data_IF_045241613692
#
_entry.id   IF_045241613692
#
_cell.length_a   1.000
_cell.length_b   1.000
_cell.length_c   1.000
_cell.angle_alpha   90.00
_cell.angle_beta   90.00
_cell.angle_gamma   90.00
#
_symmetry.space_group_name_H-M   'P 1'
#
loop_
_entity.id
_entity.type
_entity.pdbx_description
1 polymer ?
2 non-polymer ?
3 non-polymer ?
4 non-polymer ?
5 water ?
#
# COMPACT_ATOMS: atom_id res chain seq x y z
N UNK A 1 3.46 9.80 -23.23
CA UNK A 1 2.35 9.02 -22.63
C UNK A 1 2.87 7.72 -22.02
N UNK A 2 1.96 6.98 -21.37
CA UNK A 2 2.30 5.67 -20.81
C UNK A 2 2.35 4.64 -21.92
N UNK A 3 3.13 3.58 -21.73
CA UNK A 3 3.14 2.44 -22.65
C UNK A 3 2.19 1.34 -22.16
N UNK A 4 1.62 1.53 -20.97
CA UNK A 4 0.58 0.65 -20.43
C UNK A 4 -0.52 1.48 -19.78
N UNK A 5 -1.76 1.08 -19.99
CA UNK A 5 -2.90 1.71 -19.33
C UNK A 5 -3.19 0.99 -18.02
N UNK A 6 -3.26 -0.34 -18.08
CA UNK A 6 -3.57 -1.18 -16.93
C UNK A 6 -2.51 -2.27 -16.86
N UNK A 7 -1.48 -2.00 -16.08
CA UNK A 7 -0.45 -3.01 -15.79
C UNK A 7 -0.99 -4.33 -15.26
N UNK A 8 -0.16 -5.37 -15.34
CA UNK A 8 -0.61 -6.72 -14.98
C UNK A 8 -1.22 -6.78 -13.60
N UNK A 9 -0.64 -6.06 -12.65
CA UNK A 9 -1.18 -6.11 -11.30
C UNK A 9 -2.52 -5.42 -11.12
N UNK A 10 -2.75 -4.37 -11.92
CA UNK A 10 -4.04 -3.69 -11.94
C UNK A 10 -5.09 -4.65 -12.51
N UNK A 11 -4.78 -5.26 -13.66
CA UNK A 11 -5.66 -6.25 -14.25
C UNK A 11 -5.88 -7.39 -13.29
N UNK A 12 -4.83 -7.83 -12.61
CA UNK A 12 -4.97 -8.93 -11.64
C UNK A 12 -5.88 -8.61 -10.48
N UNK A 13 -5.69 -7.47 -9.84
CA UNK A 13 -6.53 -7.13 -8.72
C UNK A 13 -7.98 -6.78 -9.17
N UNK A 14 -8.15 -6.30 -10.39
CA UNK A 14 -9.48 -6.02 -10.96
C UNK A 14 -10.11 -7.31 -11.49
N UNK A 15 -9.28 -8.34 -11.67
CA UNK A 15 -9.72 -9.64 -12.20
C UNK A 15 -10.39 -9.48 -13.58
N UNK A 16 -9.67 -8.83 -14.49
CA UNK A 16 -10.13 -8.63 -15.85
C UNK A 16 -8.95 -8.49 -16.79
N UNK A 17 -8.80 -9.46 -17.70
CA UNK A 17 -7.64 -9.53 -18.57
C UNK A 17 -7.62 -8.46 -19.63
N UNK A 18 -8.77 -7.82 -19.85
CA UNK A 18 -8.91 -6.82 -20.93
C UNK A 18 -9.30 -5.45 -20.40
N UNK A 19 -9.11 -5.23 -19.10
CA UNK A 19 -9.37 -3.95 -18.45
C UNK A 19 -8.62 -2.83 -19.17
N UNK A 20 -9.31 -1.74 -19.51
CA UNK A 20 -8.68 -0.58 -20.14
C UNK A 20 -8.63 0.64 -19.24
N UNK A 21 -9.40 0.64 -18.17
CA UNK A 21 -9.39 1.73 -17.20
C UNK A 21 -9.96 1.27 -15.87
N UNK A 22 -9.71 2.06 -14.82
CA UNK A 22 -10.18 1.73 -13.50
C UNK A 22 -11.16 2.81 -13.01
N UNK A 23 -11.67 2.60 -11.81
CA UNK A 23 -12.65 3.49 -11.21
C UNK A 23 -12.67 3.38 -9.71
N UNK A 24 -13.28 4.39 -9.08
CA UNK A 24 -13.64 4.30 -7.69
C UNK A 24 -12.64 4.96 -6.72
N UNK A 25 -13.04 5.02 -5.46
CA UNK A 25 -12.23 5.63 -4.42
C UNK A 25 -12.64 7.03 -4.03
N UNK A 26 -13.72 7.54 -4.64
CA UNK A 26 -14.12 8.93 -4.41
C UNK A 26 -14.29 9.24 -2.95
N UNK A 27 -13.71 10.36 -2.52
CA UNK A 27 -13.84 10.83 -1.16
C UNK A 27 -12.85 10.26 -0.16
N UNK A 28 -12.14 9.19 -0.53
CA UNK A 28 -11.21 8.56 0.39
C UNK A 28 -9.83 9.08 0.13
N UNK A 29 -9.09 9.35 1.21
CA UNK A 29 -7.75 9.92 1.10
C UNK A 29 -6.72 8.83 1.32
N UNK A 30 -5.81 8.67 0.37
CA UNK A 30 -4.69 7.77 0.52
C UNK A 30 -3.45 8.61 0.82
N UNK A 31 -2.93 8.43 2.04
CA UNK A 31 -1.74 9.09 2.49
C UNK A 31 -0.53 8.21 2.21
N UNK A 32 0.23 8.59 1.22
CA UNK A 32 1.41 7.88 0.82
C UNK A 32 2.58 8.48 1.55
N UNK A 33 3.06 7.74 2.54
CA UNK A 33 4.18 8.17 3.38
C UNK A 33 5.41 7.54 2.81
N UNK A 34 6.25 8.35 2.16
CA UNK A 34 7.28 7.79 1.29
C UNK A 34 8.31 8.86 0.92
N UNK A 35 8.99 8.73 -0.23
CA UNK A 35 10.03 9.66 -0.66
C UNK A 35 9.49 10.95 -1.24
N UNK A 36 8.18 11.13 -1.19
CA UNK A 36 7.48 12.26 -1.80
C UNK A 36 6.75 11.77 -3.02
N UNK A 37 6.12 12.69 -3.73
CA UNK A 37 5.44 12.38 -4.99
C UNK A 37 5.62 13.55 -5.93
N UNK A 38 5.84 13.26 -7.21
CA UNK A 38 5.80 14.29 -8.22
C UNK A 38 4.33 14.65 -8.47
N UNK A 39 3.91 15.76 -7.86
CA UNK A 39 2.53 16.24 -7.91
C UNK A 39 2.17 16.86 -9.28
N UNK A 40 3.15 17.02 -10.15
CA UNK A 40 2.89 17.42 -11.52
C UNK A 40 2.87 16.27 -12.50
N UNK A 41 2.98 15.03 -12.02
CA UNK A 41 2.92 13.92 -12.95
C UNK A 41 1.53 13.97 -13.56
N UNK A 42 1.43 13.88 -14.90
CA UNK A 42 0.12 13.99 -15.53
C UNK A 42 -0.92 12.97 -15.08
N UNK A 43 -0.48 11.80 -14.63
CA UNK A 43 -1.40 10.77 -14.18
C UNK A 43 -1.69 10.83 -12.70
N UNK A 44 -1.13 11.82 -12.00
CA UNK A 44 -1.37 12.00 -10.55
C UNK A 44 -1.90 13.36 -10.15
N UNK A 45 -1.59 14.38 -10.95
CA UNK A 45 -1.79 15.77 -10.56
C UNK A 45 -3.21 16.10 -10.13
N UNK A 46 -4.16 15.54 -10.85
CA UNK A 46 -5.56 15.85 -10.59
C UNK A 46 -6.08 15.23 -9.29
N UNK A 47 -5.35 14.25 -8.74
CA UNK A 47 -5.72 13.65 -7.47
C UNK A 47 -4.96 14.24 -6.29
N UNK A 48 -4.02 15.12 -6.55
CA UNK A 48 -3.23 15.69 -5.44
C UNK A 48 -4.12 16.60 -4.58
N UNK A 49 -4.17 16.30 -3.30
CA UNK A 49 -4.91 17.11 -2.35
C UNK A 49 -4.00 17.74 -1.29
N UNK A 50 -3.13 16.92 -0.68
CA UNK A 50 -2.15 17.37 0.29
C UNK A 50 -0.75 17.02 -0.16
N UNK A 51 0.20 17.84 0.23
CA UNK A 51 1.59 17.70 -0.17
C UNK A 51 2.41 18.35 0.94
N UNK A 52 2.99 17.50 1.81
CA UNK A 52 3.62 17.95 3.05
C UNK A 52 4.92 17.19 3.22
N UNK A 53 5.95 17.91 3.70
CA UNK A 53 7.28 17.36 3.83
C UNK A 53 7.69 17.30 5.30
N UNK A 54 7.78 16.09 5.83
CA UNK A 54 8.14 15.85 7.24
C UNK A 54 9.64 15.66 7.46
N UNK A 55 10.44 15.85 6.41
CA UNK A 55 11.88 15.66 6.50
C UNK A 55 12.65 16.97 6.62
N UNK A 56 11.94 18.09 6.50
CA UNK A 56 12.52 19.41 6.61
C UNK A 56 11.71 20.12 7.69
N UNK A 57 12.46 20.58 8.69
CA UNK A 57 11.93 21.16 9.92
C UNK A 57 11.23 20.15 10.80
N UNK A 58 10.70 20.64 11.92
CA UNK A 58 9.44 20.10 12.43
C UNK A 58 8.42 21.18 12.10
N UNK A 59 7.15 20.82 12.15
CA UNK A 59 6.74 19.43 12.17
C UNK A 59 6.80 18.96 10.70
N UNK A 60 6.33 19.84 9.84
CA UNK A 60 6.42 19.66 8.39
C UNK A 60 6.40 21.00 7.67
N UNK A 61 6.86 20.99 6.42
CA UNK A 61 6.72 22.11 5.51
C UNK A 61 5.56 21.78 4.58
N UNK A 62 4.56 22.65 4.55
CA UNK A 62 3.38 22.49 3.73
C UNK A 62 3.67 22.88 2.29
N UNK A 63 2.83 22.35 1.38
CA UNK A 63 2.93 22.63 -0.05
C UNK A 63 4.29 22.23 -0.60
N UNK A 64 4.82 21.13 -0.08
CA UNK A 64 6.13 20.63 -0.46
C UNK A 64 6.19 19.12 -0.18
N UNK A 65 6.61 18.32 -1.17
CA UNK A 65 6.66 16.88 -1.05
C UNK A 65 7.44 16.29 -2.23
N UNK A 66 8.53 16.93 -2.61
CA UNK A 66 9.27 16.61 -3.84
C UNK A 66 9.90 15.23 -3.78
N UNK A 67 9.61 14.43 -4.80
CA UNK A 67 10.23 13.13 -4.95
C UNK A 67 11.43 13.24 -5.88
N UNK A 68 12.61 12.89 -5.38
CA UNK A 68 13.83 12.85 -6.16
C UNK A 68 14.36 11.43 -6.28
N UNK A 69 13.58 10.47 -5.79
CA UNK A 69 13.97 9.06 -5.80
C UNK A 69 13.10 8.24 -6.79
N UNK A 70 11.78 8.41 -6.70
CA UNK A 70 10.85 7.67 -7.54
C UNK A 70 9.87 6.80 -6.79
N UNK A 71 10.31 6.26 -5.65
CA UNK A 71 9.48 5.29 -4.90
C UNK A 71 8.09 5.81 -4.58
N UNK A 72 8.01 7.00 -3.98
CA UNK A 72 6.74 7.54 -3.57
C UNK A 72 5.83 7.77 -4.77
N UNK A 73 6.39 8.26 -5.87
CA UNK A 73 5.60 8.49 -7.07
C UNK A 73 5.07 7.16 -7.62
N UNK A 74 5.92 6.14 -7.61
CA UNK A 74 5.60 4.79 -8.11
C UNK A 74 4.44 4.19 -7.30
N UNK A 75 4.59 4.25 -5.99
CA UNK A 75 3.60 3.78 -5.07
C UNK A 75 2.27 4.50 -5.22
N UNK A 76 2.32 5.83 -5.29
CA UNK A 76 1.11 6.62 -5.50
C UNK A 76 0.38 6.22 -6.80
N UNK A 77 1.15 5.94 -7.84
CA UNK A 77 0.58 5.57 -9.12
C UNK A 77 -0.16 4.25 -9.07
N UNK A 78 0.37 3.27 -8.34
CA UNK A 78 -0.30 1.99 -8.26
C UNK A 78 -1.60 2.15 -7.50
N UNK A 79 -1.60 3.03 -6.48
CA UNK A 79 -2.76 3.24 -5.67
C UNK A 79 -3.88 4.02 -6.39
N UNK A 80 -3.50 5.06 -7.12
CA UNK A 80 -4.50 6.04 -7.59
C UNK A 80 -4.22 6.84 -8.87
N UNK A 81 -3.28 6.40 -9.70
CA UNK A 81 -3.06 7.05 -11.00
C UNK A 81 -4.40 7.06 -11.76
N UNK A 82 -4.66 8.12 -12.52
CA UNK A 82 -6.01 8.34 -13.06
C UNK A 82 -6.05 8.32 -14.59
N UNK A 83 -4.98 7.87 -15.22
CA UNK A 83 -4.87 7.79 -16.66
C UNK A 83 -4.60 9.11 -17.37
N UNK A 84 -4.42 10.20 -16.61
CA UNK A 84 -4.16 11.50 -17.20
C UNK A 84 -5.31 12.00 -18.07
N UNK A 85 -5.02 12.37 -19.31
CA UNK A 85 -6.08 12.75 -20.26
C UNK A 85 -6.64 11.55 -21.03
N UNK A 86 -6.19 10.34 -20.67
CA UNK A 86 -6.71 9.10 -21.22
C UNK A 86 -5.65 8.12 -21.67
N UNK A 87 -4.46 8.63 -21.96
CA UNK A 87 -3.31 7.85 -22.46
C UNK A 87 -2.31 7.41 -21.39
N UNK A 88 -2.55 7.80 -20.14
CA UNK A 88 -1.62 7.44 -19.07
C UNK A 88 -1.97 6.15 -18.37
N UNK A 89 -1.25 5.89 -17.27
CA UNK A 89 -1.45 4.72 -16.46
C UNK A 89 -2.55 4.91 -15.42
N UNK A 90 -3.23 3.82 -15.09
CA UNK A 90 -4.31 3.76 -14.12
C UNK A 90 -3.85 2.96 -12.92
N UNK A 91 -4.20 3.46 -11.74
CA UNK A 91 -4.07 2.73 -10.51
C UNK A 91 -5.41 2.20 -10.06
N UNK A 92 -5.41 1.61 -8.87
CA UNK A 92 -6.54 0.84 -8.41
C UNK A 92 -7.76 1.72 -8.11
N UNK A 93 -7.52 2.90 -7.51
CA UNK A 93 -8.60 3.80 -7.05
C UNK A 93 -8.36 5.19 -7.63
N UNK A 94 -8.62 5.38 -8.91
CA UNK A 94 -8.25 6.63 -9.59
C UNK A 94 -9.06 7.87 -9.18
N UNK A 95 -10.11 7.69 -8.39
CA UNK A 95 -10.88 8.82 -7.86
C UNK A 95 -10.51 9.17 -6.42
N UNK A 96 -9.61 8.40 -5.82
CA UNK A 96 -9.13 8.75 -4.48
C UNK A 96 -8.33 10.07 -4.45
N UNK A 97 -8.21 10.63 -3.25
CA UNK A 97 -7.47 11.87 -3.04
C UNK A 97 -6.10 11.49 -2.53
N UNK A 98 -5.06 12.02 -3.13
CA UNK A 98 -3.68 11.75 -2.70
C UNK A 98 -3.21 12.75 -1.67
N UNK A 99 -2.73 12.23 -0.53
CA UNK A 99 -1.99 13.02 0.46
C UNK A 99 -0.57 12.52 0.40
N UNK A 100 0.29 13.30 -0.24
CA UNK A 100 1.67 12.95 -0.49
C UNK A 100 2.45 13.49 0.70
N UNK A 101 2.85 12.60 1.61
CA UNK A 101 3.60 12.97 2.82
C UNK A 101 5.04 12.45 2.67
N UNK A 102 6.01 13.35 2.55
CA UNK A 102 7.41 12.95 2.37
C UNK A 102 7.97 12.66 3.76
N UNK A 103 8.33 11.42 4.00
CA UNK A 103 8.93 10.98 5.27
C UNK A 103 10.32 10.36 5.13
N UNK A 104 10.75 10.11 3.89
CA UNK A 104 12.07 9.54 3.59
C UNK A 104 12.82 10.65 2.88
N UNK A 105 13.81 11.18 3.57
CA UNK A 105 14.37 12.47 3.23
C UNK A 105 15.60 12.29 2.41
N UNK A 106 15.96 13.33 1.67
CA UNK A 106 17.07 13.25 0.75
C UNK A 106 18.40 13.26 1.54
N UNK A 107 19.33 12.41 1.13
CA UNK A 107 19.00 11.21 0.38
C UNK A 107 19.87 10.09 0.88
N UNK A 108 19.37 8.88 0.68
CA UNK A 108 19.46 7.85 1.70
C UNK A 108 17.98 7.71 2.01
N UNK A 109 17.55 8.05 3.24
CA UNK A 109 16.11 8.20 3.53
C UNK A 109 15.68 8.44 5.01
N UNK A 110 15.06 7.46 5.67
CA UNK A 110 14.03 7.74 6.66
C UNK A 110 14.20 7.60 8.16
N UNK A 111 14.10 8.74 8.85
CA UNK A 111 14.15 8.80 10.29
C UNK A 111 12.79 8.44 10.90
N UNK A 112 12.84 7.64 11.95
CA UNK A 112 11.64 7.18 12.63
C UNK A 112 10.78 8.34 13.12
N UNK A 113 11.40 9.42 13.57
CA UNK A 113 10.58 10.51 14.12
C UNK A 113 9.80 11.23 13.03
N UNK A 114 10.37 11.33 11.82
CA UNK A 114 9.65 11.94 10.70
C UNK A 114 8.46 11.11 10.28
N UNK A 115 8.67 9.80 10.18
CA UNK A 115 7.61 8.86 9.83
C UNK A 115 6.50 8.89 10.88
N UNK A 116 6.91 8.87 12.15
CA UNK A 116 5.94 8.91 13.25
C UNK A 116 5.13 10.21 13.24
N UNK A 117 5.78 11.35 12.99
CA UNK A 117 5.09 12.62 12.94
C UNK A 117 4.05 12.63 11.82
N UNK A 118 4.42 12.05 10.68
CA UNK A 118 3.49 11.98 9.55
C UNK A 118 2.30 11.08 9.79
N UNK A 119 2.52 9.94 10.45
CA UNK A 119 1.45 9.03 10.80
C UNK A 119 0.48 9.76 11.73
N UNK A 120 1.03 10.39 12.78
CA UNK A 120 0.17 11.13 13.70
C UNK A 120 -0.59 12.23 12.99
N UNK A 121 0.08 12.97 12.11
CA UNK A 121 -0.56 14.06 11.39
C UNK A 121 -1.72 13.58 10.53
N UNK A 122 -1.55 12.44 9.88
CA UNK A 122 -2.61 11.86 9.07
C UNK A 122 -3.82 11.56 9.95
N UNK A 123 -3.57 10.98 11.13
CA UNK A 123 -4.65 10.74 12.08
C UNK A 123 -5.33 12.01 12.54
N UNK A 124 -4.55 13.05 12.80
CA UNK A 124 -5.08 14.34 13.27
C UNK A 124 -5.92 14.99 12.18
N UNK A 125 -5.51 14.79 10.93
CA UNK A 125 -6.25 15.31 9.77
C UNK A 125 -7.54 14.55 9.56
N UNK A 126 -7.51 13.23 9.76
CA UNK A 126 -8.71 12.42 9.67
C UNK A 126 -9.74 12.97 10.64
N UNK A 127 -9.28 13.30 11.84
CA UNK A 127 -10.17 13.80 12.90
C UNK A 127 -10.66 15.21 12.58
N UNK A 128 -9.72 16.09 12.25
CA UNK A 128 -10.02 17.51 12.04
C UNK A 128 -10.97 17.73 10.87
N UNK A 129 -10.79 16.95 9.79
CA UNK A 129 -11.57 17.08 8.56
C UNK A 129 -12.77 16.16 8.56
N UNK A 130 -12.87 15.29 9.57
CA UNK A 130 -13.87 14.23 9.61
C UNK A 130 -13.90 13.44 8.32
N UNK A 131 -12.74 12.93 7.94
CA UNK A 131 -12.58 12.28 6.64
C UNK A 131 -11.87 10.95 6.83
N UNK A 132 -12.00 10.08 5.84
CA UNK A 132 -11.43 8.74 5.89
C UNK A 132 -10.06 8.73 5.24
N UNK A 133 -9.12 8.09 5.93
CA UNK A 133 -7.73 8.09 5.51
C UNK A 133 -7.21 6.65 5.51
N UNK A 134 -6.60 6.27 4.40
CA UNK A 134 -5.83 5.04 4.29
C UNK A 134 -4.36 5.47 4.20
N UNK A 135 -3.57 5.14 5.22
CA UNK A 135 -2.14 5.30 5.12
C UNK A 135 -1.54 4.12 4.36
N UNK A 136 -0.65 4.45 3.44
CA UNK A 136 0.23 3.48 2.83
C UNK A 136 1.68 3.72 3.25
N UNK A 137 2.30 2.73 3.88
CA UNK A 137 3.73 2.75 4.21
C UNK A 137 4.46 1.63 3.48
N UNK A 138 5.01 1.99 2.33
CA UNK A 138 5.81 1.08 1.54
C UNK A 138 7.26 1.19 2.01
N UNK A 139 7.46 0.74 3.24
CA UNK A 139 8.75 0.86 3.89
C UNK A 139 8.79 -0.16 5.00
N UNK A 140 9.99 -0.49 5.42
CA UNK A 140 10.10 -1.49 6.47
C UNK A 140 11.49 -1.58 7.01
N UNK A 141 11.59 -2.14 8.20
CA UNK A 141 12.87 -2.42 8.84
C UNK A 141 12.66 -3.67 9.69
N UNK A 142 13.74 -4.39 9.96
CA UNK A 142 13.68 -5.60 10.77
C UNK A 142 13.37 -5.27 12.22
N UNK A 143 13.74 -4.06 12.62
CA UNK A 143 13.55 -3.60 14.00
C UNK A 143 12.30 -2.76 14.16
N UNK A 144 11.70 -2.89 15.34
CA UNK A 144 10.52 -2.13 15.70
C UNK A 144 10.84 -0.82 16.41
N UNK A 145 10.50 0.29 15.77
CA UNK A 145 10.67 1.61 16.36
C UNK A 145 9.42 1.92 17.18
N UNK A 146 9.58 2.17 18.48
CA UNK A 146 8.42 2.53 19.30
C UNK A 146 7.77 3.85 18.83
N UNK A 147 8.55 4.78 18.27
CA UNK A 147 7.96 6.02 17.74
C UNK A 147 6.95 5.68 16.65
N UNK A 148 7.35 4.80 15.73
CA UNK A 148 6.48 4.45 14.61
C UNK A 148 5.31 3.60 15.10
N UNK A 149 5.60 2.60 15.91
CA UNK A 149 4.54 1.76 16.49
C UNK A 149 3.46 2.57 17.21
N UNK A 150 3.88 3.48 18.08
CA UNK A 150 2.94 4.28 18.86
C UNK A 150 2.11 5.21 17.97
N UNK A 151 2.74 5.73 16.93
CA UNK A 151 2.08 6.57 15.94
C UNK A 151 1.03 5.77 15.19
N UNK A 152 1.37 4.55 14.77
CA UNK A 152 0.42 3.65 14.10
C UNK A 152 -0.79 3.38 14.97
N UNK A 153 -0.54 3.06 16.23
CA UNK A 153 -1.62 2.79 17.15
C UNK A 153 -2.52 4.02 17.37
N UNK A 154 -1.89 5.18 17.49
CA UNK A 154 -2.60 6.45 17.64
C UNK A 154 -3.52 6.71 16.46
N UNK A 155 -2.98 6.59 15.26
CA UNK A 155 -3.78 6.79 14.05
C UNK A 155 -4.89 5.78 13.88
N UNK A 156 -4.62 4.51 14.17
CA UNK A 156 -5.60 3.45 14.06
C UNK A 156 -6.75 3.67 15.01
N UNK A 157 -6.45 4.10 16.24
CA UNK A 157 -7.45 4.49 17.21
C UNK A 157 -8.33 5.65 16.73
N UNK A 158 -7.76 6.54 15.92
CA UNK A 158 -8.48 7.67 15.33
C UNK A 158 -9.25 7.31 14.05
N UNK A 159 -9.18 6.03 13.65
CA UNK A 159 -10.00 5.53 12.57
C UNK A 159 -9.27 5.40 11.23
N UNK A 160 -7.97 5.64 11.24
CA UNK A 160 -7.15 5.54 10.03
C UNK A 160 -6.84 4.07 9.76
N UNK A 161 -6.98 3.65 8.50
CA UNK A 161 -6.57 2.32 8.06
C UNK A 161 -5.11 2.39 7.61
N UNK A 162 -4.27 1.52 8.14
CA UNK A 162 -2.84 1.53 7.83
C UNK A 162 -2.46 0.26 7.04
N UNK A 163 -1.95 0.47 5.84
CA UNK A 163 -1.48 -0.60 4.96
C UNK A 163 0.03 -0.46 4.83
N UNK A 164 0.75 -1.57 4.90
CA UNK A 164 2.21 -1.53 4.80
C UNK A 164 2.78 -2.73 4.06
N UNK A 165 3.94 -2.52 3.49
CA UNK A 165 4.73 -3.59 2.91
C UNK A 165 5.08 -4.65 3.96
N UNK A 166 5.03 -5.92 3.59
CA UNK A 166 5.47 -6.99 4.49
C UNK A 166 6.98 -6.95 4.71
N UNK A 167 7.71 -6.50 3.69
CA UNK A 167 9.16 -6.52 3.66
C UNK A 167 9.69 -7.39 2.53
N UNK A 168 10.96 -7.16 2.22
CA UNK A 168 11.62 -7.84 1.10
C UNK A 168 12.74 -8.78 1.58
N UNK A 169 12.55 -9.43 2.73
CA UNK A 169 13.61 -10.23 3.37
C UNK A 169 13.26 -11.72 3.35
N UNK A 170 12.33 -12.10 2.51
CA UNK A 170 11.97 -13.49 2.33
C UNK A 170 12.98 -14.32 1.57
N UNK A 171 12.73 -15.61 1.40
CA UNK A 171 11.47 -16.27 1.75
C UNK A 171 11.40 -16.88 3.15
N UNK A 172 12.44 -16.77 3.95
CA UNK A 172 12.46 -17.55 5.19
C UNK A 172 11.37 -17.14 6.15
N UNK A 173 10.80 -18.10 6.88
CA UNK A 173 9.83 -17.79 7.93
C UNK A 173 10.32 -16.77 8.93
N UNK A 174 9.41 -15.92 9.38
CA UNK A 174 9.71 -14.96 10.41
C UNK A 174 10.47 -13.72 9.95
N UNK A 175 10.52 -13.50 8.64
CA UNK A 175 11.26 -12.37 8.07
C UNK A 175 10.46 -11.07 7.95
N UNK A 176 9.16 -11.12 8.27
CA UNK A 176 8.33 -9.94 8.28
C UNK A 176 8.92 -8.83 9.14
N UNK A 177 8.85 -7.60 8.66
CA UNK A 177 9.39 -6.46 9.37
C UNK A 177 8.29 -5.49 9.75
N UNK A 178 8.73 -4.31 10.19
CA UNK A 178 7.90 -3.29 10.78
C UNK A 178 7.87 -2.05 9.87
N UNK A 179 6.76 -1.33 9.78
CA UNK A 179 5.54 -1.51 10.57
C UNK A 179 4.58 -2.63 10.16
N UNK A 180 4.85 -3.35 9.08
CA UNK A 180 3.97 -4.40 8.61
C UNK A 180 3.54 -5.39 9.68
N UNK A 181 4.49 -5.78 10.55
CA UNK A 181 4.25 -6.81 11.55
C UNK A 181 3.41 -6.32 12.72
N UNK A 182 3.12 -5.03 12.78
CA UNK A 182 2.27 -4.49 13.84
C UNK A 182 0.86 -4.99 13.76
N UNK A 183 0.23 -5.18 14.91
CA UNK A 183 -1.12 -5.71 14.90
C UNK A 183 -2.12 -4.73 14.23
N UNK A 184 -1.83 -3.44 14.29
CA UNK A 184 -2.68 -2.41 13.68
C UNK A 184 -2.23 -1.94 12.31
N UNK A 185 -1.36 -2.72 11.67
CA UNK A 185 -0.99 -2.49 10.25
C UNK A 185 -1.30 -3.71 9.41
N UNK A 186 -1.81 -3.52 8.21
CA UNK A 186 -2.08 -4.60 7.28
C UNK A 186 -0.79 -4.87 6.49
N UNK A 187 -0.14 -5.98 6.77
CA UNK A 187 1.08 -6.35 6.07
C UNK A 187 0.72 -7.03 4.76
N UNK A 188 1.23 -6.49 3.65
CA UNK A 188 0.94 -6.97 2.34
C UNK A 188 2.15 -7.67 1.69
N UNK A 189 1.96 -8.94 1.34
CA UNK A 189 2.95 -9.74 0.59
C UNK A 189 2.87 -9.45 -0.89
N UNK A 190 3.96 -9.73 -1.59
CA UNK A 190 4.08 -9.47 -3.03
C UNK A 190 3.87 -10.72 -3.81
N UNK A 191 2.93 -10.61 -4.73
CA UNK A 191 2.72 -11.61 -5.78
C UNK A 191 3.49 -11.29 -7.05
N UNK A 192 3.87 -12.34 -7.78
CA UNK A 192 4.47 -12.21 -9.09
C UNK A 192 3.50 -12.73 -10.15
N UNK A 193 3.78 -12.39 -11.40
CA UNK A 193 2.87 -12.72 -12.50
C UNK A 193 3.12 -14.13 -13.01
N UNK A 194 2.94 -15.07 -12.10
CA UNK A 194 3.10 -16.50 -12.35
C UNK A 194 1.93 -17.20 -11.68
N UNK A 195 1.26 -18.06 -12.44
CA UNK A 195 0.20 -18.88 -11.91
C UNK A 195 0.79 -20.26 -11.62
N UNK A 196 0.62 -20.72 -10.40
CA UNK A 196 1.14 -22.00 -9.94
C UNK A 196 0.16 -22.55 -8.91
N UNK A 197 -0.14 -23.84 -8.98
CA UNK A 197 -1.20 -24.44 -8.17
C UNK A 197 -2.54 -23.69 -8.30
N UNK A 198 -2.76 -23.10 -9.47
CA UNK A 198 -4.02 -22.42 -9.77
C UNK A 198 -4.14 -20.98 -9.35
N UNK A 199 -3.12 -20.46 -8.67
CA UNK A 199 -3.21 -19.10 -8.14
C UNK A 199 -1.96 -18.34 -8.51
N UNK A 200 -2.01 -17.02 -8.36
CA UNK A 200 -0.78 -16.24 -8.40
C UNK A 200 0.19 -16.75 -7.33
N UNK A 201 1.48 -16.57 -7.58
CA UNK A 201 2.52 -17.11 -6.73
C UNK A 201 3.13 -15.96 -5.92
N UNK A 202 3.39 -16.21 -4.64
CA UNK A 202 4.12 -15.25 -3.80
C UNK A 202 5.57 -15.22 -4.28
N UNK A 203 6.11 -14.01 -4.45
CA UNK A 203 7.50 -13.86 -4.82
C UNK A 203 8.42 -14.32 -3.69
N UNK A 204 9.51 -15.00 -4.06
CA UNK A 204 10.48 -15.49 -3.08
C UNK A 204 10.98 -14.37 -2.16
N UNK A 205 11.15 -13.14 -2.67
CA UNK A 205 11.66 -12.05 -1.83
C UNK A 205 10.72 -11.57 -0.73
N UNK A 206 9.45 -11.87 -0.86
CA UNK A 206 8.46 -11.30 0.04
C UNK A 206 8.65 -11.86 1.46
N UNK A 207 8.66 -10.99 2.46
CA UNK A 207 8.87 -11.40 3.85
C UNK A 207 7.71 -12.27 4.31
N UNK A 208 8.06 -13.35 5.00
CA UNK A 208 7.10 -14.29 5.56
C UNK A 208 6.78 -14.01 7.01
N UNK A 209 5.55 -14.33 7.42
CA UNK A 209 5.20 -14.24 8.81
C UNK A 209 5.77 -15.41 9.61
N UNK A 210 5.32 -15.50 10.85
CA UNK A 210 5.81 -16.48 11.83
C UNK A 210 4.93 -17.71 11.89
N UNK A 211 5.55 -18.88 11.98
CA UNK A 211 4.77 -20.13 11.91
C UNK A 211 3.81 -20.29 13.10
N UNK A 212 4.19 -19.84 14.28
CA UNK A 212 3.40 -20.18 15.47
C UNK A 212 2.07 -19.45 15.55
N UNK A 213 1.88 -18.38 14.77
CA UNK A 213 0.61 -17.64 14.81
C UNK A 213 -0.16 -17.71 13.51
N UNK A 214 0.30 -18.54 12.59
CA UNK A 214 -0.31 -18.64 11.26
C UNK A 214 -1.43 -19.68 11.24
N UNK A 215 -2.29 -19.61 10.24
CA UNK A 215 -3.28 -20.64 9.97
C UNK A 215 -4.59 -20.47 10.72
N UNK A 216 -4.77 -19.36 11.42
CA UNK A 216 -5.97 -19.17 12.26
C UNK A 216 -6.96 -18.12 11.72
N UNK A 217 -6.61 -17.45 10.63
CA UNK A 217 -7.42 -16.38 10.06
C UNK A 217 -7.74 -15.30 11.10
N UNK A 218 -6.77 -15.05 11.98
CA UNK A 218 -6.85 -13.99 12.97
C UNK A 218 -5.48 -13.33 13.02
N UNK A 219 -5.43 -12.01 12.86
CA UNK A 219 -4.15 -11.32 12.78
C UNK A 219 -3.60 -10.98 14.15
N UNK A 220 -2.40 -11.51 14.42
CA UNK A 220 -1.60 -11.11 15.55
C UNK A 220 -0.36 -10.40 15.02
N UNK A 221 0.35 -9.74 15.93
CA UNK A 221 1.67 -9.20 15.64
C UNK A 221 2.52 -10.28 14.97
N UNK A 222 3.13 -9.95 13.84
CA UNK A 222 3.98 -10.90 13.12
C UNK A 222 3.35 -11.66 11.97
N UNK A 223 2.07 -11.43 11.71
CA UNK A 223 1.35 -12.10 10.62
C UNK A 223 1.29 -11.27 9.36
N UNK A 224 1.57 -11.91 8.23
CA UNK A 224 1.22 -11.41 6.91
C UNK A 224 -0.32 -11.50 6.80
N UNK A 225 -0.92 -10.52 6.13
CA UNK A 225 -2.38 -10.36 6.16
C UNK A 225 -3.00 -10.68 4.81
N UNK A 226 -2.55 -10.01 3.77
CA UNK A 226 -3.07 -10.23 2.45
C UNK A 226 -1.93 -10.11 1.43
N UNK A 227 -2.19 -10.53 0.20
CA UNK A 227 -1.24 -10.49 -0.89
C UNK A 227 -1.74 -9.62 -2.03
N UNK A 228 -0.81 -8.97 -2.72
CA UNK A 228 -1.17 -8.19 -3.91
C UNK A 228 0.01 -8.15 -4.85
N UNK A 229 -0.21 -7.76 -6.10
CA UNK A 229 0.87 -7.71 -7.10
C UNK A 229 2.04 -6.82 -6.68
N UNK A 230 3.26 -7.37 -6.71
CA UNK A 230 4.44 -6.62 -6.31
C UNK A 230 5.70 -6.80 -7.13
N UNK A 231 5.73 -7.77 -8.04
CA UNK A 231 6.89 -8.01 -8.87
C UNK A 231 6.65 -7.47 -10.28
N UNK A 232 7.65 -6.80 -10.83
CA UNK A 232 7.61 -6.24 -12.18
C UNK A 232 6.41 -5.34 -12.40
N UNK A 233 6.25 -4.37 -11.49
CA UNK A 233 5.11 -3.43 -11.48
C UNK A 233 5.50 -2.12 -12.17
N UNK A 234 4.77 -1.81 -13.24
CA UNK A 234 4.96 -0.58 -14.01
C UNK A 234 4.07 0.45 -13.37
N UNK A 235 4.63 1.64 -13.15
CA UNK A 235 3.88 2.74 -12.58
C UNK A 235 4.59 4.04 -12.87
N UNK A 236 4.02 5.12 -12.37
CA UNK A 236 4.56 6.47 -12.49
C UNK A 236 5.92 6.62 -11.80
N UNK A 237 6.73 7.56 -12.28
CA UNK A 237 8.06 7.82 -11.71
C UNK A 237 8.27 9.30 -11.49
N UNK A 238 9.26 9.64 -10.66
CA UNK A 238 9.39 11.00 -10.16
C UNK A 238 9.69 11.99 -11.28
N UNK A 239 10.26 11.51 -12.38
CA UNK A 239 10.60 12.39 -13.51
C UNK A 239 9.42 12.77 -14.41
N UNK A 240 8.23 12.27 -14.11
CA UNK A 240 7.07 12.52 -14.96
C UNK A 240 6.87 11.42 -15.98
N UNK A 241 7.78 10.46 -15.97
CA UNK A 241 7.66 9.27 -16.79
C UNK A 241 7.22 8.09 -15.95
N UNK A 242 7.80 6.94 -16.27
CA UNK A 242 7.35 5.65 -15.71
C UNK A 242 8.55 4.77 -15.38
N UNK A 243 8.30 3.71 -14.65
CA UNK A 243 9.33 2.78 -14.22
C UNK A 243 8.70 1.47 -13.84
N UNK A 244 9.46 0.40 -13.99
CA UNK A 244 9.06 -0.92 -13.57
C UNK A 244 9.99 -1.50 -12.52
N UNK A 245 9.47 -1.76 -11.33
CA UNK A 245 10.26 -2.28 -10.21
C UNK A 245 9.48 -3.34 -9.44
N UNK A 246 10.16 -4.03 -8.53
CA UNK A 246 9.59 -5.11 -7.72
C UNK A 246 9.83 -4.85 -6.25
N UNK A 247 8.84 -5.15 -5.43
CA UNK A 247 8.98 -5.04 -3.98
C UNK A 247 7.65 -5.21 -3.30
N UNK A 248 7.66 -5.56 -2.02
CA UNK A 248 6.39 -5.50 -1.27
C UNK A 248 5.91 -4.05 -1.19
N UNK A 249 6.81 -3.09 -1.42
CA UNK A 249 6.44 -1.68 -1.58
C UNK A 249 5.45 -1.44 -2.71
N UNK A 250 5.51 -2.30 -3.73
CA UNK A 250 4.62 -2.21 -4.89
C UNK A 250 3.28 -2.87 -4.61
N UNK A 251 3.28 -3.88 -3.75
CA UNK A 251 2.07 -4.62 -3.37
C UNK A 251 1.19 -3.80 -2.47
N UNK A 252 1.79 -3.16 -1.48
CA UNK A 252 1.08 -2.36 -0.52
C UNK A 252 0.10 -1.37 -1.17
N UNK A 253 0.51 -0.54 -2.12
CA UNK A 253 -0.44 0.41 -2.73
C UNK A 253 -1.54 -0.21 -3.55
N UNK A 254 -1.36 -1.40 -4.09
CA UNK A 254 -2.47 -2.12 -4.69
C UNK A 254 -3.57 -2.38 -3.65
N UNK A 255 -3.17 -2.86 -2.48
CA UNK A 255 -4.09 -3.04 -1.37
C UNK A 255 -4.66 -1.74 -0.84
N UNK A 256 -3.84 -0.68 -0.75
CA UNK A 256 -4.34 0.60 -0.20
C UNK A 256 -5.38 1.18 -1.14
N UNK A 257 -5.12 1.09 -2.43
CA UNK A 257 -6.07 1.48 -3.47
C UNK A 257 -7.35 0.67 -3.41
N UNK A 258 -7.23 -0.65 -3.25
CA UNK A 258 -8.42 -1.48 -3.10
C UNK A 258 -9.21 -1.07 -1.87
N UNK A 259 -8.52 -0.84 -0.75
CA UNK A 259 -9.18 -0.40 0.48
C UNK A 259 -9.98 0.87 0.24
N UNK A 260 -9.39 1.81 -0.50
CA UNK A 260 -10.07 3.09 -0.79
C UNK A 260 -11.29 2.90 -1.69
N UNK A 261 -11.15 2.02 -2.68
CA UNK A 261 -12.25 1.68 -3.58
C UNK A 261 -13.40 1.06 -2.78
N UNK A 262 -13.08 0.18 -1.84
CA UNK A 262 -14.07 -0.43 -0.98
C UNK A 262 -14.72 0.64 -0.08
N UNK A 263 -13.88 1.46 0.55
CA UNK A 263 -14.35 2.43 1.53
C UNK A 263 -15.31 3.44 0.91
N UNK A 264 -15.04 3.83 -0.34
CA UNK A 264 -15.80 4.86 -1.03
C UNK A 264 -17.24 4.42 -1.25
N UNK A 265 -17.45 3.12 -1.32
CA UNK A 265 -18.80 2.56 -1.47
C UNK A 265 -19.54 2.36 -0.14
N UNK A 266 -18.80 2.43 0.97
CA UNK A 266 -19.37 2.45 2.31
C UNK A 266 -18.72 3.52 3.18
N UNK A 267 -18.90 4.79 2.84
CA UNK A 267 -18.12 5.88 3.45
C UNK A 267 -18.25 6.10 4.98
N UNK A 268 -19.26 5.50 5.60
CA UNK A 268 -19.43 5.58 7.04
C UNK A 268 -18.87 4.36 7.80
N UNK A 269 -18.43 3.34 7.06
CA UNK A 269 -17.68 2.21 7.63
C UNK A 269 -16.43 2.71 8.38
N UNK A 270 -16.00 1.96 9.40
CA UNK A 270 -14.78 2.25 10.15
C UNK A 270 -13.61 1.62 9.45
N UNK A 271 -12.39 2.00 9.86
CA UNK A 271 -11.19 1.30 9.41
C UNK A 271 -11.27 -0.20 9.68
N UNK A 272 -11.81 -0.57 10.83
CA UNK A 272 -11.90 -1.97 11.22
C UNK A 272 -12.84 -2.73 10.27
N UNK A 273 -13.97 -2.12 9.90
CA UNK A 273 -14.88 -2.69 8.92
C UNK A 273 -14.23 -2.93 7.55
N UNK A 274 -13.47 -1.96 7.07
CA UNK A 274 -12.86 -2.05 5.76
C UNK A 274 -11.76 -3.09 5.78
N UNK A 275 -11.00 -3.12 6.86
CA UNK A 275 -9.96 -4.12 7.08
C UNK A 275 -10.56 -5.52 7.06
N UNK A 276 -11.72 -5.66 7.70
CA UNK A 276 -12.42 -6.92 7.73
C UNK A 276 -12.90 -7.35 6.36
N UNK A 277 -13.34 -6.39 5.55
CA UNK A 277 -13.72 -6.66 4.18
C UNK A 277 -12.51 -7.11 3.34
N UNK A 278 -11.36 -6.47 3.50
CA UNK A 278 -10.15 -6.94 2.84
C UNK A 278 -9.83 -8.38 3.22
N UNK A 279 -9.94 -8.69 4.49
CA UNK A 279 -9.65 -10.03 5.01
C UNK A 279 -10.61 -11.05 4.42
N UNK A 280 -11.89 -10.71 4.39
CA UNK A 280 -12.89 -11.59 3.78
C UNK A 280 -12.64 -11.87 2.32
N UNK A 281 -12.42 -10.79 1.57
CA UNK A 281 -12.12 -10.89 0.14
C UNK A 281 -10.86 -11.71 -0.13
N UNK A 282 -9.81 -11.52 0.68
CA UNK A 282 -8.58 -12.27 0.52
C UNK A 282 -8.86 -13.76 0.74
N UNK A 283 -9.63 -14.05 1.79
CA UNK A 283 -9.88 -15.44 2.22
C UNK A 283 -10.57 -16.28 1.14
N UNK A 284 -11.41 -15.66 0.30
CA UNK A 284 -12.01 -16.38 -0.83
C UNK A 284 -11.06 -16.58 -2.02
N UNK A 285 -9.94 -15.86 -2.03
CA UNK A 285 -8.91 -16.08 -3.03
C UNK A 285 -7.63 -16.55 -2.35
N UNK A 286 -7.74 -17.73 -1.75
CA UNK A 286 -6.64 -18.43 -1.12
C UNK A 286 -5.46 -18.56 -2.08
N UNK A 287 -4.29 -18.05 -1.67
CA UNK A 287 -3.08 -18.16 -2.44
C UNK A 287 -2.41 -19.48 -2.07
N UNK A 288 -2.00 -20.23 -3.08
CA UNK A 288 -1.57 -21.61 -2.88
C UNK A 288 -0.16 -21.89 -3.37
N UNK A 289 0.57 -20.86 -3.81
CA UNK A 289 1.88 -21.11 -4.38
C UNK A 289 2.88 -20.05 -3.95
N UNK A 290 4.15 -20.47 -3.93
CA UNK A 290 5.23 -19.70 -3.34
C UNK A 290 5.76 -20.46 -2.12
N UNK A 291 6.99 -20.18 -1.74
CA UNK A 291 7.59 -20.87 -0.61
C UNK A 291 6.74 -20.66 0.64
N UNK A 292 6.36 -21.76 1.29
CA UNK A 292 5.55 -21.76 2.52
C UNK A 292 4.07 -21.37 2.29
N UNK A 293 3.67 -21.20 1.04
CA UNK A 293 2.26 -21.01 0.74
C UNK A 293 1.57 -22.36 0.69
N UNK A 294 0.33 -22.39 1.13
CA UNK A 294 -0.49 -23.59 0.99
C UNK A 294 -1.93 -23.29 1.27
N UNK A 295 -2.71 -24.35 1.48
CA UNK A 295 -4.11 -24.18 1.77
C UNK A 295 -4.31 -23.36 3.02
N UNK A 296 -5.26 -22.43 2.94
CA UNK A 296 -5.61 -21.59 4.06
C UNK A 296 -4.67 -20.44 4.33
N UNK A 297 -4.74 -19.95 5.56
CA UNK A 297 -4.00 -18.79 6.01
C UNK A 297 -2.54 -19.23 6.23
N UNK A 298 -1.60 -18.66 5.47
CA UNK A 298 -0.20 -19.10 5.53
C UNK A 298 0.76 -17.92 5.68
N UNK A 299 2.00 -18.24 6.01
CA UNK A 299 2.97 -17.19 6.33
C UNK A 299 3.48 -16.44 5.08
N UNK A 300 3.28 -17.03 3.92
CA UNK A 300 3.71 -16.40 2.67
C UNK A 300 2.74 -15.35 2.18
N UNK A 301 1.45 -15.65 2.29
CA UNK A 301 0.42 -14.89 1.63
C UNK A 301 -0.71 -14.40 2.55
N UNK A 302 -0.62 -14.69 3.85
CA UNK A 302 -1.70 -14.42 4.77
C UNK A 302 -2.99 -15.10 4.30
N UNK A 303 -4.10 -14.37 4.33
CA UNK A 303 -5.43 -14.93 4.05
C UNK A 303 -5.66 -15.20 2.58
N UNK A 304 -4.93 -14.48 1.73
CA UNK A 304 -5.06 -14.57 0.28
C UNK A 304 -4.94 -13.24 -0.43
N UNK A 305 -5.56 -13.17 -1.60
CA UNK A 305 -5.43 -12.05 -2.53
C UNK A 305 -6.80 -11.36 -2.66
N UNK A 306 -6.98 -10.27 -1.90
CA UNK A 306 -8.21 -9.48 -2.03
C UNK A 306 -8.27 -8.81 -3.38
N UNK A 307 -9.42 -8.96 -4.06
CA UNK A 307 -9.65 -8.41 -5.37
C UNK A 307 -10.93 -7.55 -5.41
N UNK A 308 -11.11 -6.89 -6.53
CA UNK A 308 -12.32 -6.12 -6.83
C UNK A 308 -13.51 -7.06 -7.01
N UNK A 309 -13.29 -8.18 -7.68
CA UNK A 309 -14.38 -9.09 -8.08
C UNK A 309 -13.87 -10.53 -8.15
#
# INVERSE_FOLDING_TARGET
AASQSTPWGIKAIYNNSNLTSTSGGAGINIAVLDTGVNTNHPDLSNNVEQCKDFTVGTNFTDNSCTDRQGHGTHVAGSALANGGTGSGVYGVAPEADLWAYKVLGDDGSGYADDIAEAIRHAGDQATALNTKVVINMSLGSSGESSLITNAVDYAYDKGVLIIAAAGNSGPKPGSIGYPGALVNAVAVAALENTIQNGTYRVADFSSRGHKRTAGDYVIQKGDVEISAPGAAVYSTWFDGGYATISGTSMASPHAAGLAAKIWAQSPAASNVDVRGELQTRASVNDILSGNSAGSGDDIASGFGFAKVQ
#
